data_IF_177595368040
#
_entry.id   IF_177595368040
#
_cell.length_a   1.000
_cell.length_b   1.000
_cell.length_c   1.000
_cell.angle_alpha   90.00
_cell.angle_beta   90.00
_cell.angle_gamma   90.00
#
_symmetry.space_group_name_H-M   'P 1'
#
loop_
_entity.id
_entity.type
_entity.pdbx_description
1 polymer ?
#
# COMPACT_ATOMS: atom_id res chain seq x y z
N UNK A 1 38.60 19.54 6.28
CA UNK A 1 39.11 18.86 5.53
C UNK A 1 38.85 17.42 4.96
N UNK A 2 39.29 16.57 5.96
CA UNK A 2 39.11 14.86 5.70
C UNK A 2 37.90 14.46 6.56
N UNK A 3 36.65 15.32 6.94
CA UNK A 3 35.61 15.23 7.44
C UNK A 3 34.52 15.89 6.03
N UNK A 4 35.15 16.49 5.71
CA UNK A 4 34.48 17.15 4.57
C UNK A 4 34.29 16.42 3.09
N UNK A 5 35.55 16.33 2.77
CA UNK A 5 35.79 14.81 2.10
C UNK A 5 34.97 13.68 2.23
N UNK A 6 35.23 13.05 3.42
CA UNK A 6 34.27 11.58 3.42
C UNK A 6 32.77 12.34 3.51
N UNK A 7 32.00 13.40 3.51
CA UNK A 7 30.49 13.47 3.66
C UNK A 7 30.53 13.91 2.55
N UNK A 8 31.57 14.73 1.37
CA UNK A 8 31.24 14.81 -0.32
C UNK A 8 30.93 13.16 -1.06
N UNK A 9 32.28 12.49 -0.34
CA UNK A 9 31.84 11.40 -1.11
C UNK A 9 30.97 10.45 -0.77
N UNK A 10 30.44 10.50 0.55
CA UNK A 10 28.93 9.53 0.84
C UNK A 10 27.83 10.05 0.40
N UNK A 11 27.91 11.41 -0.04
CA UNK A 11 27.12 12.38 -0.79
C UNK A 11 26.94 12.13 -1.89
N UNK A 12 27.90 11.80 -2.50
CA UNK A 12 28.00 11.33 -3.91
C UNK A 12 27.33 9.55 -4.26
N UNK A 13 28.42 9.17 -3.66
CA UNK A 13 27.89 7.57 -3.43
C UNK A 13 26.15 7.62 -3.27
N UNK A 14 25.80 8.14 -2.40
CA UNK A 14 24.01 8.13 -2.41
C UNK A 14 23.21 8.82 -3.68
N UNK A 15 24.21 9.59 -4.37
CA UNK A 15 23.46 10.43 -5.31
C UNK A 15 23.43 9.23 -6.44
N UNK A 16 24.81 8.62 -6.71
CA UNK A 16 24.94 7.90 -7.74
C UNK A 16 24.42 6.59 -7.70
N UNK A 17 23.69 5.97 -6.38
CA UNK A 17 23.07 4.72 -6.03
C UNK A 17 21.36 5.28 -6.53
N UNK A 18 21.47 6.71 -6.11
CA UNK A 18 19.62 7.14 -6.43
C UNK A 18 19.50 7.21 -8.07
N UNK A 19 20.60 8.02 -8.33
CA UNK A 19 20.51 8.04 -10.27
C UNK A 19 20.74 6.52 -10.79
N UNK A 20 20.88 5.54 -10.56
CA UNK A 20 20.98 4.10 -10.48
C UNK A 20 19.58 3.39 -10.47
N UNK A 21 19.11 3.66 -9.20
CA UNK A 21 17.62 3.07 -8.79
C UNK A 21 16.64 3.94 -9.41
N UNK A 22 16.70 4.70 -9.85
CA UNK A 22 15.97 5.71 -10.61
C UNK A 22 16.19 5.17 -12.30
N UNK A 23 17.04 4.66 -13.10
CA UNK A 23 17.18 4.73 -14.21
C UNK A 23 16.60 2.62 -13.93
N UNK A 24 16.33 1.65 -12.87
CA UNK A 24 15.98 0.64 -13.04
C UNK A 24 14.70 1.20 -12.74
N UNK A 25 14.22 1.49 -11.80
CA UNK A 25 12.74 2.30 -11.76
C UNK A 25 12.36 2.52 -13.33
N UNK A 26 12.84 3.08 -13.91
CA UNK A 26 12.40 3.64 -15.42
C UNK A 26 12.19 2.67 -16.27
N UNK A 27 13.30 2.01 -16.48
CA UNK A 27 13.24 0.76 -16.71
C UNK A 27 12.39 -0.33 -16.68
N UNK A 28 12.05 -0.73 -15.60
CA UNK A 28 11.13 -1.72 -15.02
C UNK A 28 9.65 -1.55 -15.15
N UNK A 29 9.23 0.64 -15.41
CA UNK A 29 8.18 1.06 -16.15
C UNK A 29 8.42 0.86 -17.78
N UNK A 30 8.96 1.50 -17.87
CA UNK A 30 9.37 0.93 -19.78
C UNK A 30 9.37 -0.53 -20.16
N UNK A 31 9.73 -1.37 -19.71
CA UNK A 31 9.33 -2.98 -19.60
C UNK A 31 7.45 -3.54 -19.36
N UNK A 32 6.93 -2.76 -18.18
CA UNK A 32 6.09 -2.62 -17.64
C UNK A 32 5.09 -2.26 -18.88
N UNK A 33 5.42 -1.06 -19.15
CA UNK A 33 4.79 -0.30 -19.78
C UNK A 33 4.29 -1.49 -21.43
N UNK A 34 5.41 -1.45 -21.77
CA UNK A 34 5.71 -2.44 -23.09
C UNK A 34 4.74 -3.69 -23.42
N UNK A 35 4.55 -4.57 -21.83
CA UNK A 35 3.86 -5.72 -21.38
C UNK A 35 2.53 -4.88 -21.27
N UNK A 36 2.30 -3.96 -20.86
CA UNK A 36 0.94 -3.51 -21.13
C UNK A 36 0.45 -3.39 -22.08
N UNK A 37 1.35 -2.61 -23.12
CA UNK A 37 0.55 -2.17 -24.58
C UNK A 37 0.27 -3.59 -25.16
N UNK A 38 1.07 -4.35 -25.04
CA UNK A 38 0.46 -5.74 -25.81
C UNK A 38 -0.96 -6.37 -25.18
N UNK A 39 -0.99 -6.33 -23.62
CA UNK A 39 -2.41 -6.76 -23.29
C UNK A 39 -3.37 -5.92 -23.39
N UNK A 40 -3.01 -4.74 -23.77
CA UNK A 40 -4.43 -3.90 -23.93
C UNK A 40 -4.26 -4.02 -25.28
N UNK A 41 -3.54 -4.29 -26.58
CA UNK A 41 -3.92 -4.87 -27.58
C UNK A 41 -4.68 -5.86 -27.83
N UNK A 42 -4.05 -6.70 -26.97
CA UNK A 42 -4.95 -8.55 -27.14
C UNK A 42 -6.28 -8.26 -26.53
N UNK A 43 -6.41 -7.45 -25.78
CA UNK A 43 -8.08 -7.32 -25.13
C UNK A 43 -8.60 -6.41 -25.97
N UNK A 44 -8.29 -5.55 -26.59
CA UNK A 44 -9.02 -4.33 -27.62
C UNK A 44 -8.93 -5.34 -28.30
N UNK A 45 -8.12 -6.22 -29.56
CA UNK A 45 -8.27 -7.00 -30.19
C UNK A 45 -9.31 -8.45 -29.99
N UNK A 46 -9.56 -8.66 -29.07
CA UNK A 46 -10.47 -9.94 -28.24
C UNK A 46 -12.24 -8.88 -28.06
N UNK A 47 -12.43 -7.70 -27.70
CA UNK A 47 -13.24 -6.85 -27.86
C UNK A 47 -14.25 -5.72 -29.53
N UNK A 48 -14.15 -6.59 -30.16
CA UNK A 48 -14.77 -6.46 -31.28
C UNK A 48 -16.46 -6.62 -31.32
N UNK A 49 -16.84 -6.10 -31.47
CA UNK A 49 -18.20 -5.79 -30.79
C UNK A 49 -18.71 -5.61 -29.30
N UNK A 50 -18.71 -4.49 -28.35
CA UNK A 50 -19.70 -4.31 -27.75
C UNK A 50 -20.03 -3.08 -27.80
N UNK A 51 -21.37 -2.55 -28.33
CA UNK A 51 -22.15 -1.46 -28.46
C UNK A 51 -21.66 -0.56 -27.11
N UNK A 52 -21.43 0.72 -26.96
CA UNK A 52 -21.01 1.64 -25.31
C UNK A 52 -19.94 0.82 -24.85
N UNK A 53 -18.66 1.26 -24.83
CA UNK A 53 -17.42 1.08 -23.93
C UNK A 53 -18.22 2.06 -22.66
N UNK A 54 -18.17 1.67 -21.72
CA UNK A 54 -18.38 2.13 -20.46
C UNK A 54 -17.89 3.85 -20.33
N UNK A 55 -18.32 4.76 -20.37
CA UNK A 55 -17.17 6.11 -20.10
C UNK A 55 -16.38 5.82 -18.77
N UNK A 56 -16.37 5.37 -17.79
CA UNK A 56 -15.76 5.18 -16.78
C UNK A 56 -14.52 4.49 -17.41
N UNK A 57 -14.82 3.13 -18.28
CA UNK A 57 -13.15 2.12 -18.63
C UNK A 57 -12.64 3.00 -19.36
N UNK A 58 -13.41 3.89 -20.52
CA UNK A 58 -12.25 4.57 -21.63
C UNK A 58 -11.24 5.76 -20.48
N UNK A 59 -12.21 5.99 -19.81
CA UNK A 59 -11.37 7.22 -18.35
C UNK A 59 -10.04 6.46 -18.08
N UNK A 60 -10.58 4.77 -17.43
CA UNK A 60 -8.94 3.85 -16.91
C UNK A 60 -8.20 4.13 -18.01
N UNK A 61 -8.57 3.41 -19.02
CA UNK A 61 -7.34 3.06 -19.88
C UNK A 61 -6.90 4.24 -20.55
N UNK A 62 -7.52 4.94 -20.44
CA UNK A 62 -6.99 6.87 -20.90
C UNK A 62 -5.54 6.97 -20.06
N UNK A 63 -6.08 6.95 -18.64
CA UNK A 63 -5.55 7.35 -17.31
C UNK A 63 -3.88 6.69 -17.69
N UNK A 64 -4.55 5.47 -17.32
CA UNK A 64 -3.32 4.32 -17.78
C UNK A 64 -2.38 4.67 -18.55
N UNK A 65 -3.19 4.98 -19.65
CA UNK A 65 -1.85 4.84 -20.76
C UNK A 65 -1.10 6.19 -20.71
N UNK A 66 -1.67 6.99 -20.51
CA UNK A 66 -1.02 8.71 -20.25
C UNK A 66 -0.04 8.65 -18.60
N UNK A 67 0.02 7.67 -17.90
CA UNK A 67 0.37 7.86 -16.40
C UNK A 67 -0.03 8.56 -15.49
N UNK A 68 -1.44 9.13 -15.71
CA UNK A 68 -2.33 9.59 -15.09
C UNK A 68 -2.72 9.10 -13.88
N UNK A 69 -1.69 8.19 -12.77
CA UNK A 69 -1.91 7.82 -11.78
C UNK A 69 -1.48 8.30 -10.62
N UNK A 70 -2.82 9.00 -9.45
CA UNK A 70 -1.89 9.69 -8.50
C UNK A 70 -2.33 9.17 -7.14
N UNK A 71 -1.34 9.03 -6.61
CA UNK A 71 -1.50 8.21 -5.29
C UNK A 71 -1.78 9.56 -3.96
N UNK A 72 -2.80 9.06 -3.20
CA UNK A 72 -3.24 10.05 -2.08
C UNK A 72 -2.93 9.15 -1.45
N UNK A 73 -2.26 9.88 -0.10
CA UNK A 73 -1.98 9.22 1.72
C UNK A 73 -2.83 9.60 2.73
N UNK A 74 -3.53 8.37 3.28
CA UNK A 74 -4.07 8.44 4.34
C UNK A 74 -3.78 8.64 5.84
N UNK A 75 -3.83 9.37 7.04
CA UNK A 75 -2.84 8.84 8.04
C UNK A 75 -3.53 7.20 8.52
N UNK A 76 -2.66 6.91 9.33
CA UNK A 76 -2.90 5.75 10.33
C UNK A 76 -1.91 6.23 11.54
N UNK A 77 -2.59 6.52 12.83
CA UNK A 77 -1.92 7.26 13.93
C UNK A 77 -1.56 6.02 15.21
N UNK A 78 -0.94 6.25 15.48
CA UNK A 78 -1.01 5.56 16.56
C UNK A 78 -1.82 6.08 17.98
N UNK A 79 -2.64 5.32 18.81
CA UNK A 79 -3.11 5.68 19.97
C UNK A 79 -2.55 5.63 21.68
N UNK A 80 -2.85 6.39 21.93
CA UNK A 80 -3.68 7.49 21.96
C UNK A 80 -2.96 9.01 21.32
N UNK A 81 -1.66 8.43 21.50
CA UNK A 81 -0.80 9.55 20.99
C UNK A 81 -1.11 10.64 20.12
N UNK A 82 -1.63 9.84 18.89
CA UNK A 82 -1.84 10.72 17.37
C UNK A 82 -1.11 10.59 16.80
N UNK A 83 0.22 10.00 16.77
CA UNK A 83 1.50 9.83 15.84
C UNK A 83 1.37 9.23 14.39
N UNK A 84 1.30 9.99 13.77
CA UNK A 84 1.40 9.19 12.11
C UNK A 84 2.38 7.89 12.54
N UNK A 85 2.12 6.56 12.10
CA UNK A 85 2.99 5.85 11.96
C UNK A 85 2.63 4.98 10.73
N UNK A 86 1.88 4.98 10.17
CA UNK A 86 1.94 4.52 8.79
C UNK A 86 1.17 5.74 7.81
N UNK A 87 0.80 5.46 6.84
CA UNK A 87 -0.01 6.08 5.49
C UNK A 87 -0.79 4.52 5.07
N UNK A 88 -1.71 5.22 4.29
CA UNK A 88 -2.06 3.69 3.22
C UNK A 88 -2.37 4.97 1.95
N UNK A 89 -1.92 4.18 1.19
CA UNK A 89 -1.94 4.33 -0.24
C UNK A 89 -3.12 4.10 -1.16
N UNK A 90 -3.92 5.55 -1.31
CA UNK A 90 -5.10 5.58 -2.16
C UNK A 90 -4.89 5.68 -3.90
N UNK A 91 -5.46 4.84 -4.57
CA UNK A 91 -4.94 5.15 -6.04
C UNK A 91 -6.04 6.46 -6.17
N UNK A 92 -5.97 7.27 -7.14
CA UNK A 92 -6.51 7.72 -8.11
C UNK A 92 -6.56 8.26 -9.22
N UNK A 93 -7.28 8.21 -10.20
CA UNK A 93 -7.26 8.20 -12.01
C UNK A 93 -7.66 9.74 -12.34
N UNK A 94 -6.70 10.50 -13.49
CA UNK A 94 -6.97 11.60 -13.83
C UNK A 94 -7.05 11.80 -15.11
N UNK A 95 -8.39 12.20 -15.02
CA UNK A 95 -8.72 12.77 -16.00
C UNK A 95 -7.89 14.01 -17.33
N UNK A 96 -7.92 14.13 -18.65
CA UNK A 96 -7.26 15.47 -19.16
C UNK A 96 -7.38 16.69 -18.77
N UNK A 97 -8.86 16.63 -18.40
CA UNK A 97 -9.18 17.65 -17.61
C UNK A 97 -8.86 18.00 -16.00
N UNK A 98 -7.95 17.47 -15.55
CA UNK A 98 -7.66 17.36 -14.30
C UNK A 98 -8.43 16.66 -12.98
N UNK A 99 -9.68 16.69 -13.36
CA UNK A 99 -11.10 15.72 -12.33
C UNK A 99 -9.77 14.22 -12.05
N UNK A 100 -11.05 13.81 -10.72
CA UNK A 100 -9.98 13.02 -10.42
C UNK A 100 -11.02 11.72 -10.69
N UNK A 101 -11.11 10.80 -10.89
CA UNK A 101 -11.74 9.41 -10.70
C UNK A 101 -11.67 8.55 -9.84
N UNK A 102 -12.77 8.40 -8.63
CA UNK A 102 -12.30 8.20 -7.53
C UNK A 102 -12.71 6.39 -7.43
N UNK A 103 -11.70 5.71 -6.41
CA UNK A 103 -11.80 4.00 -6.67
C UNK A 103 -13.16 3.64 -6.80
N UNK A 104 -14.05 4.21 -5.91
CA UNK A 104 -15.57 3.23 -6.36
C UNK A 104 -16.00 3.53 -7.65
N UNK A 105 -15.67 4.60 -7.92
CA UNK A 105 -16.02 4.70 -10.19
C UNK A 105 -15.76 4.20 -10.36
N UNK A 106 -14.40 3.32 -10.55
CA UNK A 106 -13.34 2.97 -11.45
C UNK A 106 -12.68 1.64 -11.12
N UNK A 107 -13.34 0.91 -9.70
CA UNK A 107 -12.40 -0.42 -9.45
C UNK A 107 -13.62 -1.55 -10.17
N UNK A 108 -14.70 -0.91 -10.27
CA UNK A 108 -15.68 -2.43 -10.99
C UNK A 108 -15.38 -2.48 -12.33
N UNK A 109 -15.39 -1.26 -12.89
CA UNK A 109 -14.97 -0.86 -13.93
C UNK A 109 -13.77 -2.10 -14.42
N UNK A 110 -12.83 -1.68 -14.10
CA UNK A 110 -10.89 -1.88 -13.63
C UNK A 110 -11.14 -3.46 -13.65
N UNK A 111 -11.83 -3.88 -12.84
CA UNK A 111 -12.37 -5.51 -12.54
C UNK A 111 -12.57 -5.85 -13.62
N UNK A 112 -13.99 -5.79 -14.38
CA UNK A 112 -14.25 -6.49 -15.49
C UNK A 112 -13.30 -6.61 -16.63
N UNK A 113 -12.49 -5.48 -16.56
CA UNK A 113 -11.45 -5.56 -17.86
C UNK A 113 -10.41 -6.00 -17.74
N UNK A 114 -10.33 -6.54 -16.36
CA UNK A 114 -8.93 -7.11 -15.83
C UNK A 114 -7.56 -6.63 -15.97
N UNK A 115 -8.14 -4.76 -15.82
CA UNK A 115 -7.23 -3.51 -15.62
C UNK A 115 -6.21 -3.94 -14.18
N UNK A 116 -6.98 -4.68 -12.90
CA UNK A 116 -6.60 -4.39 -11.43
C UNK A 116 -4.81 -4.49 -11.67
N UNK A 117 -4.10 -5.56 -12.09
CA UNK A 117 -2.68 -5.99 -11.78
C UNK A 117 -2.19 -4.64 -12.51
N UNK A 118 -2.67 -3.91 -13.56
CA UNK A 118 -1.95 -2.77 -13.82
C UNK A 118 -2.06 -1.60 -12.64
N UNK A 119 -3.24 -1.24 -12.30
CA UNK A 119 -3.47 -0.42 -11.18
C UNK A 119 -2.32 -0.93 -10.05
N UNK A 120 -2.40 -1.55 -9.65
CA UNK A 120 -1.77 -2.39 -8.71
C UNK A 120 0.16 -1.86 -8.87
N UNK A 121 0.40 -2.41 -9.98
CA UNK A 121 1.81 -1.97 -10.81
C UNK A 121 2.15 -0.25 -9.96
N UNK A 122 1.50 0.48 -10.79
CA UNK A 122 1.24 2.12 -10.96
C UNK A 122 1.64 2.15 -9.22
N UNK A 123 0.52 1.73 -8.26
CA UNK A 123 0.34 1.73 -6.55
C UNK A 123 1.38 1.84 -6.38
N UNK A 124 2.18 0.49 -6.26
CA UNK A 124 2.84 -0.58 -5.70
C UNK A 124 4.48 0.18 -5.72
N UNK A 125 4.93 0.95 -7.68
CA UNK A 125 5.98 1.84 -7.65
C UNK A 125 5.69 3.16 -6.99
N UNK A 126 4.87 3.89 -7.12
CA UNK A 126 4.56 4.84 -6.26
C UNK A 126 4.63 4.81 -4.07
N UNK A 127 4.49 3.77 -3.80
CA UNK A 127 4.04 3.48 -2.89
C UNK A 127 6.19 3.60 -2.18
N UNK A 128 6.91 2.67 -2.73
CA UNK A 128 8.26 2.06 -2.69
C UNK A 128 9.17 3.75 -3.24
N UNK A 129 8.89 4.42 -4.29
CA UNK A 129 9.49 5.65 -4.26
C UNK A 129 9.03 6.65 -2.88
N UNK A 130 7.68 6.51 -2.31
CA UNK A 130 7.70 7.35 -1.39
C UNK A 130 7.57 6.90 -0.17
N UNK A 131 8.10 5.76 0.02
CA UNK A 131 8.86 5.22 1.43
C UNK A 131 10.23 5.46 1.30
N UNK A 132 10.78 5.57 0.32
CA UNK A 132 12.51 5.80 0.46
C UNK A 132 12.45 7.33 0.03
N UNK A 133 11.64 8.51 -0.02
CA UNK A 133 11.96 9.60 0.11
C UNK A 133 11.17 10.44 1.43
N UNK A 134 10.57 9.33 2.21
CA UNK A 134 10.52 9.39 3.62
C UNK A 134 11.58 8.88 4.47
N UNK A 135 12.30 7.72 4.29
CA UNK A 135 13.33 7.17 4.81
C UNK A 135 14.42 8.02 4.63
N UNK A 136 14.61 8.78 3.36
CA UNK A 136 15.63 9.88 3.37
C UNK A 136 15.44 11.34 4.02
N UNK A 137 14.11 11.17 4.56
CA UNK A 137 14.11 12.88 5.65
C UNK A 137 14.15 12.06 7.25
N UNK A 138 14.45 10.68 7.43
CA UNK A 138 14.75 10.30 8.62
C UNK A 138 13.31 10.07 9.50
N UNK A 139 12.00 9.86 8.27
CA UNK A 139 10.84 9.39 8.75
C UNK A 139 10.29 7.77 8.81
N UNK A 140 10.10 7.11 9.92
CA UNK A 140 10.48 5.97 10.13
C UNK A 140 8.72 5.57 9.97
N UNK A 141 8.34 5.75 8.64
CA UNK A 141 6.83 5.66 8.68
C UNK A 141 6.35 4.89 7.58
N UNK A 142 5.87 3.91 7.82
CA UNK A 142 5.84 2.41 6.82
C UNK A 142 4.11 3.00 5.84
N UNK A 143 4.31 2.48 4.76
CA UNK A 143 3.31 2.46 3.95
C UNK A 143 1.91 1.38 3.30
N UNK A 144 1.05 1.26 3.71
CA UNK A 144 0.24 0.03 3.47
C UNK A 144 -0.43 0.20 1.82
N UNK A 145 -0.38 -0.58 1.18
CA UNK A 145 0.08 -0.41 -0.22
C UNK A 145 -0.99 -1.76 -0.64
N UNK A 146 -2.36 -1.73 -0.94
CA UNK A 146 -2.91 -2.54 -2.18
C UNK A 146 -2.55 -3.15 -3.19
N UNK A 147 -3.03 -4.76 -2.63
CA UNK A 147 -2.39 -5.95 -3.97
C UNK A 147 -3.52 -6.63 -4.35
N UNK A 148 -3.83 -6.71 -5.18
CA UNK A 148 -4.93 -7.77 -5.96
C UNK A 148 -4.48 -9.45 -5.90
N UNK A 149 -5.06 -9.96 -6.08
CA UNK A 149 -4.80 -11.16 -6.20
C UNK A 149 -4.76 -11.01 -7.52
N UNK A 150 -5.09 -10.50 -8.41
CA UNK A 150 -4.93 -10.69 -10.11
C UNK A 150 -3.17 -10.52 -10.00
N UNK A 151 -2.52 -9.67 -9.05
CA UNK A 151 -1.41 -8.91 -9.76
C UNK A 151 -0.80 -10.18 -8.72
N UNK A 152 -0.98 -10.64 -7.69
CA UNK A 152 -0.48 -11.88 -6.55
C UNK A 152 -0.15 -13.06 -8.04
N UNK A 153 -1.33 -13.16 -8.57
CA UNK A 153 -1.18 -14.46 -9.14
C UNK A 153 -0.91 -14.26 -10.93
N UNK A 154 -0.39 -13.38 -11.34
CA UNK A 154 -0.34 -12.99 -12.74
C UNK A 154 1.45 -13.36 -12.91
N UNK A 155 1.10 -14.65 -13.62
CA UNK A 155 2.60 -15.16 -13.76
C UNK A 155 4.00 -14.51 -14.64
N UNK A 156 3.60 -13.48 -15.46
CA UNK A 156 4.43 -12.48 -16.07
C UNK A 156 4.56 -11.46 -15.37
N UNK A 157 3.88 -10.56 -14.68
CA UNK A 157 4.17 -9.13 -13.89
C UNK A 157 5.10 -10.16 -12.15
N UNK A 158 4.46 -10.95 -11.55
CA UNK A 158 4.65 -11.49 -10.45
C UNK A 158 6.29 -11.54 -10.35
N UNK A 159 7.10 -12.37 -11.35
CA UNK A 159 8.51 -12.84 -11.35
C UNK A 159 9.04 -11.18 -11.41
N UNK A 160 8.81 -10.12 -12.15
CA UNK A 160 9.56 -9.22 -12.42
C UNK A 160 9.17 -8.32 -10.97
N UNK A 161 7.95 -8.35 -10.30
CA UNK A 161 7.71 -7.38 -8.96
C UNK A 161 8.73 -8.25 -7.82
N UNK A 162 8.76 -9.18 -7.83
CA UNK A 162 9.48 -10.27 -7.03
C UNK A 162 10.71 -9.93 -6.68
N UNK A 163 11.74 -9.58 -8.34
CA UNK A 163 12.71 -9.20 -8.50
C UNK A 163 13.02 -7.46 -8.06
N UNK A 164 11.98 -7.13 -8.13
CA UNK A 164 12.25 -5.19 -7.88
C UNK A 164 12.02 -5.74 -6.11
N UNK A 165 11.14 -5.94 -5.76
CA UNK A 165 11.12 -6.47 -3.98
C UNK A 165 12.54 -7.24 -3.44
N UNK A 166 13.29 -7.75 -4.07
CA UNK A 166 14.08 -8.46 -3.31
C UNK A 166 15.32 -7.53 -3.64
N UNK A 167 15.26 -6.54 -4.88
CA UNK A 167 16.48 -5.37 -5.14
C UNK A 167 16.27 -4.31 -3.60
N UNK A 168 15.11 -4.58 -3.37
CA UNK A 168 14.30 -3.23 -2.39
C UNK A 168 14.33 -3.79 -0.86
N UNK A 169 14.33 -5.18 -0.74
CA UNK A 169 13.84 -6.01 0.73
C UNK A 169 14.63 -4.98 1.68
N UNK A 170 15.54 -3.72 2.02
CA UNK A 170 15.73 -3.01 3.10
C UNK A 170 14.18 -2.36 3.24
N UNK A 171 13.55 -2.21 2.55
CA UNK A 171 11.84 -1.15 2.84
C UNK A 171 11.27 -2.49 3.39
N UNK A 172 11.44 -3.67 3.62
CA UNK A 172 10.60 -4.94 3.73
C UNK A 172 9.74 -4.54 5.23
N UNK A 173 10.50 -3.60 6.61
CA UNK A 173 9.88 -3.11 7.76
C UNK A 173 8.90 -1.83 6.85
N UNK A 174 8.70 -1.14 6.10
CA UNK A 174 8.30 -0.17 5.55
C UNK A 174 7.13 0.15 4.21
N UNK A 175 6.91 -1.05 3.54
CA UNK A 175 6.06 -1.40 2.79
C UNK A 175 5.39 -2.93 3.64
N UNK A 176 3.91 -2.27 3.30
CA UNK A 176 3.00 -3.43 4.11
C UNK A 176 1.70 -3.68 2.73
N UNK A 177 1.29 -5.02 2.25
CA UNK A 177 1.26 -5.27 1.26
C UNK A 177 -0.44 -5.35 1.72
N UNK A 178 -1.58 -4.69 1.44
CA UNK A 178 -3.11 -5.11 2.13
C UNK A 178 -3.99 -6.17 0.95
N UNK A 179 -4.31 -7.01 1.77
CA UNK A 179 -5.25 -7.70 0.97
C UNK A 179 -6.65 -7.86 1.64
N UNK A 180 -7.56 -7.65 1.16
CA UNK A 180 -9.08 -7.54 1.16
C UNK A 180 -9.42 -9.58 2.18
N UNK A 181 -10.29 -9.40 3.37
CA UNK A 181 -10.26 -10.70 3.85
C UNK A 181 -10.92 -11.66 3.27
N UNK A 182 -11.81 -11.08 2.28
CA UNK A 182 -12.42 -12.31 0.86
C UNK A 182 -11.46 -13.05 0.16
N UNK A 183 -10.84 -12.46 -0.09
CA UNK A 183 -9.39 -12.59 -1.01
C UNK A 183 -8.11 -13.27 -0.67
N UNK A 184 -8.31 -13.39 1.05
CA UNK A 184 -7.19 -14.29 1.65
C UNK A 184 -7.82 -15.33 2.32
N UNK A 185 -9.19 -15.12 2.68
CA UNK A 185 -9.85 -16.94 2.38
C UNK A 185 -9.64 -18.09 1.35
N UNK A 186 -10.25 -16.87 0.35
CA UNK A 186 -10.07 -17.22 -0.85
C UNK A 186 -9.03 -17.74 -2.12
N UNK A 187 -7.95 -17.55 -1.35
CA UNK A 187 -6.37 -17.56 -2.00
C UNK A 187 -6.36 -18.37 -2.57
N UNK A 188 -6.31 -18.69 -4.17
CA UNK A 188 -5.32 -19.71 -4.85
C UNK A 188 -4.37 -20.28 -4.09
N UNK A 189 -3.51 -21.56 -4.53
CA UNK A 189 -2.39 -22.07 -4.49
C UNK A 189 -0.68 -20.89 -4.65
N UNK A 190 -1.11 -20.37 -5.79
CA UNK A 190 -0.13 -19.54 -6.43
C UNK A 190 -0.47 -18.06 -5.54
N UNK A 191 -1.34 -17.98 -5.57
CA UNK A 191 -1.50 -16.39 -4.16
C UNK A 191 -0.54 -16.87 -3.14
N UNK A 192 -0.84 -17.87 -2.75
CA UNK A 192 -0.26 -18.71 -0.83
C UNK A 192 1.68 -18.50 -1.42
N UNK A 193 1.97 -19.39 -2.60
CA UNK A 193 3.43 -19.45 -2.57
C UNK A 193 3.66 -18.01 -2.85
N UNK A 194 3.40 -17.50 -3.57
CA UNK A 194 3.74 -15.85 -4.04
C UNK A 194 3.32 -14.97 -2.63
N UNK A 195 3.15 -14.81 -1.68
CA UNK A 195 2.41 -14.24 -0.64
C UNK A 195 3.91 -14.96 0.09
N UNK A 196 4.41 -15.91 0.38
CA UNK A 196 5.54 -16.55 1.42
C UNK A 196 6.93 -16.00 0.77
N UNK A 197 6.84 -16.49 -0.47
CA UNK A 197 8.25 -15.35 -1.54
C UNK A 197 8.12 -13.85 -0.98
N UNK A 198 7.54 -13.59 -0.79
CA UNK A 198 7.31 -11.59 -0.55
C UNK A 198 7.49 -11.96 1.13
N UNK A 199 7.29 -12.76 2.07
CA UNK A 199 7.76 -12.80 3.27
C UNK A 199 8.36 -13.37 3.22
N UNK A 200 9.11 -14.01 2.86
CA UNK A 200 10.45 -14.56 3.37
C UNK A 200 11.32 -13.42 2.88
N UNK A 201 11.27 -12.49 2.26
CA UNK A 201 12.00 -11.36 2.08
C UNK A 201 12.02 -10.64 3.17
N UNK A 202 10.97 -10.65 4.01
CA UNK A 202 10.79 -9.70 5.15
C UNK A 202 9.63 -8.31 4.62
N UNK A 203 9.05 -8.87 3.73
CA UNK A 203 7.63 -7.86 4.07
C UNK A 203 6.33 -8.66 4.77
N UNK A 204 5.43 -7.73 4.73
CA UNK A 204 4.51 -8.12 5.90
C UNK A 204 3.23 -7.61 4.94
N UNK A 205 2.15 -8.61 5.69
CA UNK A 205 0.37 -8.70 5.40
C UNK A 205 -0.33 -7.66 6.15
N UNK A 206 -1.17 -6.90 5.25
CA UNK A 206 -2.47 -6.56 6.17
C UNK A 206 -3.61 -7.55 5.40
N UNK A 207 -4.93 -7.53 6.59
CA UNK A 207 -6.01 -8.29 6.17
C UNK A 207 -6.77 -6.73 5.92
N UNK A 208 -7.52 -5.82 4.95
CA UNK A 208 -8.58 -5.07 4.91
C UNK A 208 -10.09 -5.60 4.94
N UNK A 209 -10.58 -4.58 5.45
CA UNK A 209 -12.24 -5.22 5.20
C UNK A 209 -12.43 -6.52 6.43
N UNK A 210 -11.81 -6.78 7.53
CA UNK A 210 -11.92 -8.15 8.21
C UNK A 210 -13.52 -8.01 9.12
N UNK A 211 -14.54 -8.83 8.50
CA UNK A 211 -16.02 -8.42 8.86
C UNK A 211 -16.05 -8.59 10.31
N UNK A 212 -15.41 -9.64 11.05
CA UNK A 212 -15.44 -10.78 12.29
C UNK A 212 -14.50 -10.77 12.72
N UNK A 213 -14.27 -10.81 14.54
CA UNK A 213 -12.93 -11.28 15.47
C UNK A 213 -13.10 -12.63 15.29
N UNK A 214 -13.49 -13.35 14.56
CA UNK A 214 -13.30 -15.17 15.07
C UNK A 214 -12.43 -15.35 13.65
N UNK A 215 -11.65 -14.70 13.99
CA UNK A 215 -10.26 -14.82 12.91
C UNK A 215 -9.28 -16.46 13.42
N UNK A 216 -8.78 -17.47 12.76
CA UNK A 216 -7.65 -17.61 13.03
C UNK A 216 -6.24 -17.22 13.13
N UNK A 217 -6.02 -16.73 14.31
CA UNK A 217 -4.51 -16.29 14.11
C UNK A 217 -3.22 -16.99 13.91
N UNK A 218 -3.16 -17.98 14.61
CA UNK A 218 -2.19 -18.57 13.76
C UNK A 218 -2.23 -19.04 12.36
N UNK A 219 -3.14 -19.34 11.43
CA UNK A 219 -3.26 -19.34 10.43
C UNK A 219 -2.69 -18.21 9.86
N UNK A 220 -3.23 -16.60 10.31
CA UNK A 220 -3.20 -15.40 10.10
C UNK A 220 -1.02 -15.42 10.40
N UNK A 221 -0.82 -15.36 11.02
CA UNK A 221 0.49 -15.25 11.75
C UNK A 221 1.25 -16.29 10.67
N UNK A 222 1.31 -17.66 10.28
CA UNK A 222 1.95 -18.43 9.60
C UNK A 222 1.87 -18.12 7.99
N UNK A 223 0.97 -16.63 7.64
CA UNK A 223 1.01 -16.55 6.09
C UNK A 223 1.33 -15.02 5.79
N UNK A 224 1.99 -14.72 7.35
CA UNK A 224 2.78 -13.09 7.02
C UNK A 224 1.89 -11.59 7.82
N UNK A 225 0.99 -12.04 7.90
CA UNK A 225 -0.24 -11.40 8.23
C UNK A 225 0.50 -10.75 9.52
N UNK A 226 0.53 -9.64 9.77
CA UNK A 226 0.54 -8.68 10.59
C UNK A 226 -0.25 -7.21 10.92
N UNK A 227 -0.77 -7.53 10.08
CA UNK A 227 -1.95 -6.18 10.68
C UNK A 227 -3.44 -6.63 9.98
N UNK A 228 -4.34 -6.30 10.66
CA UNK A 228 -5.80 -6.67 11.13
C UNK A 228 -6.58 -5.34 10.61
N UNK A 229 -7.07 -4.64 9.65
CA UNK A 229 -7.93 -3.74 9.66
C UNK A 229 -10.03 -3.70 9.73
N UNK A 230 -10.12 -3.13 10.82
CA UNK A 230 -11.78 -3.45 11.09
C UNK A 230 -12.64 -2.27 10.89
N UNK A 231 -13.75 -1.90 10.14
CA UNK A 231 -14.96 -1.32 10.73
C UNK A 231 -14.86 -0.81 12.25
N UNK A 232 -14.56 0.71 12.64
CA UNK A 232 -14.77 0.97 13.98
C UNK A 232 -15.63 0.49 14.89
N UNK A 233 -16.74 1.38 14.19
CA UNK A 233 -18.37 0.74 14.62
C UNK A 233 -18.65 -0.64 14.80
N UNK A 234 -18.29 -1.10 13.50
CA UNK A 234 -18.33 -2.72 13.43
C UNK A 234 -17.64 -3.58 14.56
N UNK A 235 -16.34 -3.26 15.14
CA UNK A 235 -15.05 -3.61 15.38
C UNK A 235 -15.68 -3.41 17.26
N UNK A 236 -16.12 -2.43 17.72
CA UNK A 236 -16.68 -1.84 18.70
C UNK A 236 -17.91 -2.74 19.39
N UNK A 237 -19.27 -2.18 18.68
CA UNK A 237 -20.24 -3.79 18.72
C UNK A 237 -19.93 -5.24 18.79
N UNK A 238 -18.94 -5.28 17.93
CA UNK A 238 -18.41 -6.86 18.47
C UNK A 238 -17.43 -6.84 19.75
N UNK A 239 -17.01 -6.03 19.82
CA UNK A 239 -16.00 -5.87 21.30
C UNK A 239 -17.22 -5.92 22.60
N UNK A 240 -18.39 -5.22 22.41
CA UNK A 240 -19.09 -5.21 23.42
C UNK A 240 -19.86 -6.78 23.46
N UNK A 241 -20.39 -7.16 22.57
CA UNK A 241 -21.29 -8.47 22.37
C UNK A 241 -20.32 -9.43 23.18
N UNK A 242 -21.21 -10.16 24.03
CA UNK A 242 -20.38 -11.25 25.06
C UNK A 242 -20.20 -12.64 24.36
N UNK A 243 -20.87 -12.38 23.15
CA UNK A 243 -21.58 -13.56 22.35
C UNK A 243 -21.13 -13.50 20.96
N UNK A 244 -20.75 -12.50 20.58
CA UNK A 244 -19.89 -12.66 19.09
C UNK A 244 -19.23 -13.56 18.91
N UNK A 245 -18.34 -13.62 17.69
CA UNK A 245 -17.26 -13.86 17.17
C UNK A 245 -15.80 -13.52 17.94
N UNK A 246 -15.06 -14.57 18.25
CA UNK A 246 -13.85 -14.50 18.85
C UNK A 246 -12.83 -14.74 18.30
N UNK A 247 -11.59 -14.20 18.55
CA UNK A 247 -10.58 -15.03 17.54
C UNK A 247 -9.91 -16.31 18.27
N UNK A 248 -9.49 -17.26 17.34
CA UNK A 248 -9.30 -18.83 16.91
C UNK A 248 -7.93 -18.67 17.58
N UNK A 249 -7.68 -18.94 18.75
CA UNK A 249 -6.33 -18.90 19.35
C UNK A 249 -5.49 -20.14 19.93
N UNK A 250 -4.21 -20.45 20.17
CA UNK A 250 -4.35 -21.62 21.08
C UNK A 250 -4.68 -21.47 22.71
N UNK A 251 -5.57 -20.67 23.13
CA UNK A 251 -5.85 -19.77 24.96
C UNK A 251 -7.08 -20.88 24.93
N UNK A 252 -7.47 -21.75 25.17
CA UNK A 252 -8.26 -22.97 25.36
C UNK A 252 -9.46 -22.26 26.49
N UNK A 253 -10.08 -20.75 26.20
CA UNK A 253 -11.00 -20.30 26.78
C UNK A 253 -11.34 -18.92 25.83
N UNK A 254 -12.57 -18.89 26.30
CA UNK A 254 -13.52 -17.70 25.77
C UNK A 254 -12.37 -16.22 25.97
N UNK A 255 -12.63 -15.02 25.06
CA UNK A 255 -11.68 -14.13 25.16
C UNK A 255 -12.61 -12.96 25.43
N UNK A 256 -12.18 -12.11 26.25
CA UNK A 256 -13.69 -11.42 26.74
C UNK A 256 -12.90 -9.96 25.76
N UNK A 257 -13.82 -8.73 25.52
CA UNK A 257 -13.79 -7.79 25.11
C UNK A 257 -11.89 -7.12 24.79
N UNK A 258 -12.04 -6.93 26.11
CA UNK A 258 -11.07 -5.92 26.25
C UNK A 258 -9.73 -7.10 26.60
N UNK A 259 -9.83 -8.13 26.16
CA UNK A 259 -8.31 -8.80 25.96
C UNK A 259 -8.12 -9.11 24.37
N UNK A 260 -8.83 -8.85 23.53
CA UNK A 260 -8.73 -9.21 22.42
C UNK A 260 -7.52 -8.51 21.64
N UNK A 261 -7.78 -7.34 22.19
CA UNK A 261 -6.58 -6.92 21.33
C UNK A 261 -5.07 -7.17 21.96
N UNK A 262 -5.02 -7.73 22.91
CA UNK A 262 -3.48 -8.29 24.00
C UNK A 262 -4.05 -9.74 22.92
N UNK A 263 -4.90 -10.23 22.90
CA UNK A 263 -4.48 -11.85 22.37
C UNK A 263 -4.08 -11.80 20.72
N UNK A 264 -4.17 -10.42 19.54
CA UNK A 264 -3.83 -10.42 18.48
C UNK A 264 -2.45 -10.34 18.81
N UNK A 265 -1.97 -8.97 19.82
CA UNK A 265 -0.77 -8.61 19.63
C UNK A 265 0.35 -10.32 20.45
N UNK A 266 0.09 -10.91 20.77
CA UNK A 266 0.46 -12.51 21.37
C UNK A 266 0.97 -12.89 20.03
N UNK A 267 0.15 -12.99 18.66
CA UNK A 267 0.85 -13.83 17.54
C UNK A 267 1.33 -12.58 16.51
N UNK A 268 1.57 -11.47 17.02
CA UNK A 268 2.38 -10.49 16.38
C UNK A 268 1.36 -9.60 15.27
N UNK A 269 0.34 -9.68 15.55
CA UNK A 269 -0.56 -9.06 15.10
C UNK A 269 -0.95 -7.42 15.29
N UNK A 270 -1.50 -6.67 14.92
CA UNK A 270 -1.69 -5.70 15.25
C UNK A 270 -3.07 -5.01 14.58
N UNK A 271 -4.18 -4.47 15.67
CA UNK A 271 -5.52 -4.24 15.16
C UNK A 271 -5.21 -2.79 14.65
N UNK A 272 -6.45 -2.27 14.04
CA UNK A 272 -6.18 -0.88 12.92
C UNK A 272 -7.67 -0.99 13.28
N UNK A 273 -8.63 0.21 13.76
CA UNK A 273 -9.82 0.23 13.46
C UNK A 273 -9.99 1.51 12.72
N UNK A 274 -10.51 1.13 11.56
CA UNK A 274 -10.68 1.95 10.20
C UNK A 274 -12.05 3.14 10.10
N UNK A 275 -11.92 4.02 9.70
CA UNK A 275 -13.52 4.53 9.14
C UNK A 275 -13.88 5.56 10.42
N UNK A 276 -12.94 5.65 11.04
CA UNK A 276 -13.55 6.77 12.38
C UNK A 276 -13.48 8.66 12.08
N UNK A 277 -14.46 8.72 12.15
CA UNK A 277 -15.32 9.90 11.96
C UNK A 277 -15.06 11.50 12.46
N UNK A 278 -15.22 10.38 14.15
CA UNK A 278 -15.31 11.62 15.03
C UNK A 278 -14.97 10.59 16.54
N UNK A 279 -14.62 11.87 17.14
CA UNK A 279 -13.93 11.91 19.04
C UNK A 279 -14.49 11.37 19.52
N UNK A 280 -16.03 10.88 19.51
CA UNK A 280 -16.64 9.96 20.69
C UNK A 280 -16.19 8.48 19.92
N UNK A 281 -16.14 7.94 19.02
CA UNK A 281 -15.73 6.88 18.39
C UNK A 281 -14.43 6.66 18.72
N UNK A 282 -13.64 7.65 19.03
CA UNK A 282 -12.17 7.35 19.36
C UNK A 282 -11.75 6.87 20.84
N UNK A 283 -12.71 7.59 22.07
CA UNK A 283 -12.85 7.37 23.26
C UNK A 283 -13.55 6.06 23.42
N UNK A 284 -14.15 5.16 22.73
CA UNK A 284 -14.58 4.18 22.44
C UNK A 284 -13.74 2.96 21.81
N UNK A 285 -12.74 3.67 21.20
CA UNK A 285 -11.67 2.37 20.72
C UNK A 285 -10.70 2.68 21.82
N UNK A 286 -10.21 3.41 22.53
CA UNK A 286 -9.08 3.44 23.47
C UNK A 286 -9.54 2.46 24.54
N UNK A 287 -10.98 2.78 24.66
CA UNK A 287 -11.34 1.75 26.20
C UNK A 287 -11.27 0.41 25.91
N UNK A 288 -10.55 0.18 25.02
CA UNK A 288 -10.65 -1.72 23.98
C UNK A 288 -8.68 -1.39 23.38
N UNK A 289 -8.18 -0.91 24.30
CA UNK A 289 -6.64 -0.90 23.74
C UNK A 289 -6.23 -0.96 22.47
N UNK A 290 -7.06 -0.45 21.58
CA UNK A 290 -6.82 -0.82 19.88
C UNK A 290 -5.35 0.28 19.99
N UNK A 291 -4.41 -0.20 19.53
CA UNK A 291 -3.38 0.66 19.18
C UNK A 291 -3.39 1.44 17.67
N UNK A 292 -3.81 1.36 16.94
CA UNK A 292 -3.88 2.61 15.86
C UNK A 292 -5.73 2.47 15.31
N UNK A 293 -5.52 3.95 14.76
CA UNK A 293 -6.70 4.51 13.77
C UNK A 293 -6.63 4.89 12.78
N UNK A 294 -7.59 4.90 12.04
CA UNK A 294 -8.05 5.19 10.62
C UNK A 294 -9.04 6.36 10.31
N UNK A 295 -9.03 7.14 9.68
CA UNK A 295 -10.41 7.32 9.30
C UNK A 295 -10.37 9.31 9.22
N UNK A 296 -11.28 9.83 8.68
CA UNK A 296 -11.17 11.19 8.56
C UNK A 296 -11.03 12.14 9.66
N UNK A 297 -11.45 11.71 10.73
CA UNK A 297 -11.00 12.23 12.14
C UNK A 297 -10.00 12.74 12.76
N UNK A 298 -8.57 11.65 12.04
CA UNK A 298 -7.20 11.90 12.22
C UNK A 298 -6.71 12.73 10.45
N UNK A 299 -6.96 12.46 9.77
CA UNK A 299 -6.93 13.14 8.84
C UNK A 299 -7.54 12.42 7.71
N UNK A 300 -8.08 13.26 6.14
CA UNK A 300 -8.41 12.59 4.92
C UNK A 300 -7.80 12.24 4.25
N UNK A 301 -7.89 11.20 2.79
CA UNK A 301 -6.84 11.32 1.98
C UNK A 301 -6.44 12.44 1.20
N UNK A 302 -4.88 12.71 1.03
CA UNK A 302 -4.21 13.91 0.37
C UNK A 302 -3.45 13.38 -0.45
N UNK A 303 -3.27 14.63 -1.51
CA UNK A 303 -2.15 14.20 -2.34
C UNK A 303 -1.03 14.38 -1.72
N UNK A 304 -0.01 13.51 -2.47
CA UNK A 304 1.60 14.15 -2.27
C UNK A 304 1.80 15.27 -2.49
N UNK A 305 2.31 15.57 -1.47
CA UNK A 305 3.06 17.30 -1.94
C UNK A 305 4.01 17.23 -2.77
N UNK A 306 3.80 18.26 -4.08
CA UNK A 306 5.10 18.15 -4.82
C UNK A 306 6.34 18.51 -4.70
N UNK A 307 6.18 18.63 -3.20
CA UNK A 307 7.82 19.45 -2.61
C UNK A 307 8.27 18.10 -2.09
N UNK A 308 7.88 17.38 -1.95
CA UNK A 308 8.07 15.81 -1.71
C UNK A 308 8.65 14.90 -2.65
N UNK A 309 7.83 15.14 -3.97
CA UNK A 309 7.97 14.46 -5.12
C UNK A 309 9.34 15.12 -5.86
N UNK A 310 9.72 16.11 -5.78
CA UNK A 310 10.38 17.52 -6.86
C UNK A 310 11.49 17.93 -5.73
N UNK A 311 12.09 17.77 -4.29
CA UNK A 311 13.65 17.50 -4.45
C UNK A 311 14.46 16.65 -4.49
N UNK A 312 14.34 15.85 -5.47
CA UNK A 312 15.23 15.06 -5.79
C UNK A 312 16.16 15.83 -6.81
N UNK A 313 15.83 17.07 -7.61
CA UNK A 313 16.52 17.72 -8.54
C UNK A 313 17.55 18.22 -7.60
N UNK A 314 18.94 18.38 -7.77
CA UNK A 314 19.76 19.53 -6.95
C UNK A 314 19.05 20.53 -6.85
N UNK A 315 19.47 21.73 -5.97
CA UNK A 315 18.67 23.16 -6.15
C UNK A 315 19.33 24.03 -7.39
N UNK A 316 18.88 24.54 -8.64
CA UNK A 316 19.25 25.04 -9.69
C UNK A 316 19.95 26.16 -9.11
N UNK A 317 20.08 26.31 -8.09
CA UNK A 317 21.68 27.34 -7.71
C UNK A 317 23.07 26.38 -7.08
N UNK A 318 22.73 25.16 -7.00
CA UNK A 318 23.84 23.91 -6.60
C UNK A 318 24.42 24.18 -7.80
N UNK A 319 23.61 23.51 -8.83
CA UNK A 319 24.17 23.22 -10.55
C UNK A 319 24.80 24.26 -10.93
N UNK A 320 24.08 25.58 -11.07
CA UNK A 320 24.93 26.76 -11.43
C UNK A 320 25.86 26.92 -10.27
N UNK A 321 25.72 27.12 -9.12
CA UNK A 321 27.58 27.34 -8.96
C UNK A 321 28.42 26.03 -9.40
N UNK A 322 28.11 24.65 -9.71
CA UNK A 322 29.17 23.53 -9.95
C UNK A 322 29.27 24.09 -11.22
N UNK A 323 28.90 24.48 -12.27
CA UNK A 323 29.37 24.88 -13.36
C UNK A 323 30.45 26.20 -13.64
N UNK A 324 30.18 27.13 -12.83
CA UNK A 324 30.82 27.98 -12.40
C UNK A 324 32.29 28.48 -12.17
N UNK A 325 32.73 26.67 -11.87
CA UNK A 325 34.02 26.40 -11.14
C UNK A 325 34.77 25.26 -12.31
N UNK A 326 33.98 25.43 -13.73
CA UNK A 326 35.05 24.74 -14.27
C UNK A 326 35.94 25.27 -15.82
#
# INVERSE_FOLDING_TARGET
DAVEATVKHELTERRDALVTEMKQLESLIDRLSKSFESKLTETTSAAIVAPEEDAVLRDVRDALKDGRVDLHLQPIVSLPQRRVSFYEGFTRLRRPDGSLVLPAEFLDAARRAKLMGIIDNFTLFRCVQIVRRLAERDRRVGVFCNISAASLEDTTFFPMFLEFMTENRDLSGAVIFEITADRFETRSRAMRDNMDKLTALGFRFSIDHADNLGLDLPRLQSAGIRFVKMNGTHLMDQLRDPTGPRPVSSINRRVDGEEVSAVFSRYGITMIAEKIEDEASVVEILEYDIPYGQGHVFGAPRPIKSSLMEETAPPQELVQRLSSFG
#
